data_IF_394173565272
#
_entry.id   IF_394173565272
#
_cell.length_a   1.000
_cell.length_b   1.000
_cell.length_c   1.000
_cell.angle_alpha   90.00
_cell.angle_beta   90.00
_cell.angle_gamma   90.00
#
_symmetry.space_group_name_H-M   'P 1'
#
loop_
_entity.id
_entity.type
_entity.pdbx_description
1 polymer ?
#
# COMPACT_ATOMS: atom_id res chain seq x y z
N UNK A 1 4.45 7.08 -26.05
CA UNK A 1 3.39 6.22 -26.92
C UNK A 1 2.81 4.84 -27.38
N UNK A 2 2.07 4.37 -26.91
CA UNK A 2 1.71 3.01 -26.99
C UNK A 2 0.53 2.60 -26.70
N UNK A 3 -0.39 2.30 -27.93
CA UNK A 3 -1.52 1.37 -27.12
C UNK A 3 -1.68 0.48 -28.41
N UNK A 4 -2.36 -0.19 -27.81
CA UNK A 4 -3.36 -1.59 -28.25
C UNK A 4 -4.45 -1.60 -28.00
N UNK A 5 -5.63 -1.90 -28.39
CA UNK A 5 -6.73 -2.54 -28.05
C UNK A 5 -7.43 -3.58 -28.62
N UNK A 6 -7.70 -4.51 -28.13
CA UNK A 6 -8.66 -5.93 -28.58
C UNK A 6 -9.96 -5.92 -27.72
N UNK A 7 -11.36 -6.09 -28.66
CA UNK A 7 -12.71 -5.85 -28.80
C UNK A 7 -13.40 -7.18 -28.23
N UNK A 8 -14.19 -7.87 -27.97
CA UNK A 8 -14.55 -8.56 -27.21
C UNK A 8 -15.08 -9.75 -28.15
N UNK A 9 -15.00 -11.20 -27.82
CA UNK A 9 -15.56 -12.22 -28.41
C UNK A 9 -16.63 -12.43 -27.15
N UNK A 10 -18.02 -12.43 -27.33
CA UNK A 10 -19.29 -12.86 -25.95
C UNK A 10 -19.38 -14.38 -26.69
N UNK A 11 -19.62 -15.23 -25.23
CA UNK A 11 -20.31 -15.97 -25.10
C UNK A 11 -21.18 -16.37 -23.98
N UNK A 12 -22.18 -16.32 -24.11
CA UNK A 12 -23.04 -16.13 -22.93
C UNK A 12 -23.39 -17.87 -22.50
N UNK A 13 -23.35 -17.99 -21.21
CA UNK A 13 -23.84 -19.20 -20.42
C UNK A 13 -24.29 -18.49 -19.04
N UNK A 14 -25.51 -18.56 -19.49
CA UNK A 14 -26.88 -18.23 -18.46
C UNK A 14 -26.65 -19.35 -17.38
N UNK A 15 -26.04 -19.23 -16.27
CA UNK A 15 -26.02 -19.74 -14.81
C UNK A 15 -26.66 -18.61 -13.83
N UNK A 16 -28.15 -18.90 -13.92
CA UNK A 16 -28.59 -18.06 -12.54
C UNK A 16 -28.37 -18.60 -11.47
N UNK A 17 -28.06 -17.90 -10.35
CA UNK A 17 -27.98 -18.44 -8.91
C UNK A 17 -28.10 -16.98 -8.26
N UNK A 18 -29.42 -16.65 -7.19
CA UNK A 18 -29.55 -15.90 -6.86
C UNK A 18 -28.83 -16.27 -5.60
N UNK A 19 -28.00 -15.61 -5.43
CA UNK A 19 -27.17 -15.07 -4.38
C UNK A 19 -26.88 -13.34 -4.65
N UNK A 20 -27.21 -12.20 -3.62
CA UNK A 20 -27.00 -11.24 -3.51
C UNK A 20 -25.73 -11.17 -2.81
N UNK A 21 -24.66 -10.98 -4.00
CA UNK A 21 -23.23 -10.35 -3.82
C UNK A 21 -23.32 -8.96 -3.99
N UNK A 22 -24.10 -7.89 -2.99
CA UNK A 22 -23.56 -6.88 -3.14
C UNK A 22 -21.92 -6.81 -2.58
N UNK A 23 -21.32 -7.01 -3.34
CA UNK A 23 -19.65 -6.33 -3.27
C UNK A 23 -19.75 -5.11 -3.49
N UNK A 24 -20.04 -4.21 -3.12
CA UNK A 24 -19.97 -2.35 -3.69
C UNK A 24 -18.68 -2.33 -4.30
N UNK A 25 -19.20 -2.22 -5.38
CA UNK A 25 -18.14 -2.32 -6.63
C UNK A 25 -16.93 -1.16 -6.85
N UNK A 26 -16.52 -0.99 -5.51
CA UNK A 26 -15.21 0.15 -5.73
C UNK A 26 -14.69 0.06 -6.62
N UNK A 27 -14.21 1.12 -7.60
CA UNK A 27 -13.97 2.09 -8.45
C UNK A 27 -12.68 2.59 -8.58
N UNK A 28 -11.61 1.64 -8.56
CA UNK A 28 -9.81 1.92 -7.56
C UNK A 28 -10.02 3.73 -8.62
N UNK A 29 -9.34 4.42 -8.18
CA UNK A 29 -8.86 6.07 -8.42
C UNK A 29 -8.05 5.84 -10.06
N UNK A 30 -8.30 6.08 -10.81
CA UNK A 30 -7.77 6.50 -12.33
C UNK A 30 -6.72 7.94 -12.36
N UNK A 31 -5.40 7.97 -12.28
CA UNK A 31 -4.39 9.13 -12.73
C UNK A 31 -4.39 8.80 -14.07
N UNK A 32 -4.18 9.96 -14.49
CA UNK A 32 -4.25 10.51 -16.28
C UNK A 32 -3.58 11.52 -16.64
N UNK A 33 -3.14 11.90 -17.63
CA UNK A 33 -2.55 13.03 -18.19
C UNK A 33 -1.75 13.79 -17.78
N UNK A 34 -0.52 12.64 -17.08
CA UNK A 34 0.59 13.63 -16.39
C UNK A 34 1.57 14.06 -16.96
N UNK A 35 1.74 15.21 -16.88
CA UNK A 35 2.69 16.61 -17.28
C UNK A 35 3.23 17.04 -16.28
N UNK A 36 4.72 17.23 -16.08
CA UNK A 36 5.47 18.47 -15.75
C UNK A 36 6.51 19.35 -16.04
N UNK A 37 6.32 20.64 -15.88
CA UNK A 37 7.17 21.42 -16.62
C UNK A 37 7.70 22.52 -15.42
N UNK A 38 9.28 22.83 -15.48
CA UNK A 38 9.92 23.76 -14.95
C UNK A 38 9.58 24.93 -15.30
N UNK A 39 9.42 25.83 -14.26
CA UNK A 39 9.00 27.47 -14.63
C UNK A 39 10.03 27.96 -15.20
N UNK A 40 9.87 29.13 -16.02
CA UNK A 40 10.61 30.07 -16.63
C UNK A 40 11.31 30.88 -16.25
N UNK A 41 10.93 31.18 -14.53
CA UNK A 41 10.63 32.39 -13.95
C UNK A 41 12.27 32.52 -13.09
N UNK A 42 12.84 31.17 -12.88
CA UNK A 42 13.93 31.35 -12.58
C UNK A 42 13.90 30.59 -10.61
N UNK A 43 12.62 30.17 -10.82
CA UNK A 43 11.86 30.16 -8.73
C UNK A 43 12.54 28.40 -8.89
N UNK A 44 13.06 27.76 -10.14
CA UNK A 44 13.30 26.17 -9.93
C UNK A 44 12.21 25.53 -9.49
N UNK A 45 10.79 25.92 -9.96
CA UNK A 45 9.77 25.33 -9.59
C UNK A 45 9.39 24.12 -10.48
N UNK A 46 8.68 22.98 -10.16
CA UNK A 46 8.17 22.22 -11.51
C UNK A 46 7.17 22.40 -10.71
N UNK A 47 5.49 22.48 -12.09
CA UNK A 47 4.30 22.13 -12.25
C UNK A 47 3.64 20.89 -12.93
N UNK A 48 3.84 20.13 -12.16
CA UNK A 48 2.96 18.58 -12.61
C UNK A 48 1.35 18.74 -12.65
N UNK A 49 1.27 18.44 -13.67
CA UNK A 49 -0.47 18.63 -14.00
C UNK A 49 -0.87 17.10 -14.50
N UNK A 50 -2.02 17.08 -13.68
CA UNK A 50 -2.45 15.63 -13.97
C UNK A 50 -4.46 15.70 -13.74
N UNK A 51 -4.80 14.72 -14.43
CA UNK A 51 -6.21 14.42 -14.36
C UNK A 51 -6.59 13.48 -12.81
N UNK A 52 -7.56 13.25 -11.65
CA UNK A 52 -7.90 12.34 -11.58
C UNK A 52 -9.33 12.24 -11.86
N UNK A 53 -9.63 10.92 -12.20
CA UNK A 53 -11.12 9.75 -11.80
C UNK A 53 -11.28 8.89 -10.84
N UNK A 54 -12.53 8.91 -10.09
CA UNK A 54 -12.85 8.09 -9.42
C UNK A 54 -14.83 7.60 -9.81
N UNK A 55 -14.73 6.49 -9.88
CA UNK A 55 -16.11 6.57 -10.53
C UNK A 55 -17.23 6.40 -9.72
N UNK A 56 -16.60 6.17 -8.22
CA UNK A 56 -17.74 6.47 -7.12
C UNK A 56 -17.64 7.73 -6.74
N UNK A 57 -16.72 8.78 -6.90
CA UNK A 57 -16.48 9.83 -6.92
C UNK A 57 -15.86 10.42 -5.19
N UNK A 58 -15.24 9.35 -4.81
CA UNK A 58 -14.75 9.21 -3.51
C UNK A 58 -13.15 10.33 -3.95
N UNK A 59 -13.06 10.71 -2.19
CA UNK A 59 -12.03 12.05 -2.30
C UNK A 59 -10.32 11.03 -2.34
N UNK A 60 -9.44 11.16 -2.96
CA UNK A 60 -8.57 10.30 -2.92
C UNK A 60 -7.07 10.85 -2.21
N UNK A 61 -6.25 9.88 -1.62
CA UNK A 61 -4.62 10.46 -1.23
C UNK A 61 -4.20 10.42 -2.41
N UNK A 62 -3.37 11.68 -2.95
CA UNK A 62 -2.37 11.73 -4.16
C UNK A 62 -0.95 11.77 -3.57
N UNK A 63 -0.38 10.75 -4.35
CA UNK A 63 1.43 10.86 -4.06
C UNK A 63 2.16 11.08 -5.73
N UNK A 64 3.31 11.74 -5.66
CA UNK A 64 3.80 11.88 -6.58
C UNK A 64 5.37 11.50 -5.91
N UNK A 65 5.83 10.42 -7.16
CA UNK A 65 7.39 10.21 -7.30
C UNK A 65 7.89 10.53 -8.59
N UNK A 66 9.25 11.06 -8.49
CA UNK A 66 10.24 10.85 -9.82
C UNK A 66 11.59 10.43 -10.09
N UNK A 67 11.99 10.17 -11.21
CA UNK A 67 13.05 9.12 -11.78
C UNK A 67 13.89 10.40 -12.03
N UNK A 68 15.26 10.59 -12.07
CA UNK A 68 16.45 10.89 -13.08
C UNK A 68 17.07 10.09 -13.96
N UNK A 69 16.77 8.80 -13.79
CA UNK A 69 17.41 7.54 -15.00
C UNK A 69 16.22 6.74 -16.08
N UNK A 70 15.40 7.86 -16.54
CA UNK A 70 14.61 7.34 -17.24
C UNK A 70 13.00 6.62 -16.86
N UNK A 71 13.21 6.24 -15.82
CA UNK A 71 11.96 5.42 -14.90
C UNK A 71 12.66 4.04 -14.49
N UNK A 72 13.83 3.87 -14.97
CA UNK A 72 14.61 2.70 -13.84
C UNK A 72 13.87 2.56 -12.43
N UNK A 73 15.11 3.65 -11.71
CA UNK A 73 14.29 3.73 -10.33
C UNK A 73 13.44 5.02 -10.12
N UNK A 74 13.31 5.42 -8.60
CA UNK A 74 12.47 6.45 -8.69
C UNK A 74 13.01 6.80 -6.99
N UNK A 75 14.30 7.13 -7.30
CA UNK A 75 14.87 7.44 -5.72
C UNK A 75 15.37 8.93 -5.76
N UNK A 76 14.07 9.90 -6.54
CA UNK A 76 14.24 11.66 -6.61
C UNK A 76 13.58 12.04 -5.32
N UNK A 77 14.64 12.62 -4.39
CA UNK A 77 13.12 13.07 -3.64
C UNK A 77 12.27 13.74 -3.96
N UNK A 78 10.91 14.13 -3.64
CA UNK A 78 9.91 15.25 -3.71
C UNK A 78 9.44 14.92 -2.01
N UNK A 79 9.59 16.26 -1.61
CA UNK A 79 9.35 16.50 -0.35
C UNK A 79 8.94 17.72 0.29
N UNK A 80 9.17 18.99 -1.17
CA UNK A 80 8.55 20.10 -0.88
C UNK A 80 7.77 20.61 -1.92
N UNK A 81 6.39 20.22 -1.64
CA UNK A 81 5.46 20.35 -2.56
C UNK A 81 4.31 21.34 -2.08
N UNK A 82 3.37 21.26 -2.77
CA UNK A 82 1.97 22.35 -2.41
C UNK A 82 0.81 21.65 -4.01
N UNK A 83 -0.25 22.43 -3.35
CA UNK A 83 -1.63 21.92 -4.36
C UNK A 83 -1.98 20.48 -4.15
N UNK A 84 -2.53 20.79 -5.51
CA UNK A 84 -3.24 18.79 -5.13
C UNK A 84 -2.78 18.19 -4.88
N UNK A 85 -2.30 17.49 -3.91
CA UNK A 85 -1.54 16.36 -3.38
C UNK A 85 -1.40 16.20 -1.68
N UNK A 86 -1.22 14.88 -1.17
CA UNK A 86 -2.17 14.22 -0.13
C UNK A 86 -3.48 13.77 0.10
N UNK A 87 -3.81 13.74 1.11
CA UNK A 87 -5.50 13.36 1.41
C UNK A 87 -6.02 14.31 1.00
N UNK A 88 -7.19 13.89 0.62
CA UNK A 88 -9.06 14.34 0.14
C UNK A 88 -9.06 15.04 -0.93
N UNK A 89 -7.93 14.65 -1.96
CA UNK A 89 -8.40 15.03 -3.06
C UNK A 89 -9.46 14.91 -4.02
N UNK A 90 -10.93 15.68 -3.90
CA UNK A 90 -11.25 15.33 -4.85
C UNK A 90 -11.15 14.92 -6.33
N UNK A 91 -12.38 13.95 -7.45
CA UNK A 91 -11.87 14.27 -8.97
C UNK A 91 -12.02 15.49 -9.22
N UNK A 92 -11.37 14.95 -10.74
CA UNK A 92 -11.35 16.24 -11.36
C UNK A 92 -9.88 16.77 -12.69
N UNK A 93 -10.34 17.22 -13.53
CA UNK A 93 -9.02 17.55 -14.25
C UNK A 93 -8.43 18.79 -14.09
N UNK A 94 -7.11 18.70 -14.71
CA UNK A 94 -5.89 19.67 -14.96
C UNK A 94 -5.54 19.80 -13.19
N UNK A 95 -5.37 19.34 -12.69
CA UNK A 95 -4.89 19.36 -11.16
C UNK A 95 -3.45 19.92 -10.95
N UNK A 96 -2.87 20.43 -10.10
CA UNK A 96 -1.46 21.20 -9.97
C UNK A 96 -1.10 20.86 -8.87
N UNK A 97 0.02 20.45 -8.84
CA UNK A 97 1.27 19.87 -7.85
C UNK A 97 2.12 20.77 -8.15
N UNK A 98 2.78 21.92 -7.23
CA UNK A 98 3.99 22.74 -7.17
C UNK A 98 4.71 22.16 -6.43
N UNK A 99 6.41 21.42 -7.40
CA UNK A 99 7.01 20.81 -6.23
C UNK A 99 8.25 21.74 -6.04
N UNK A 100 8.70 21.87 -5.83
CA UNK A 100 10.62 23.03 -4.98
C UNK A 100 12.06 22.08 -5.52
N UNK A 101 11.84 21.67 -6.86
CA UNK A 101 12.97 20.97 -7.00
C UNK A 101 14.23 21.55 -6.89
N UNK A 102 14.26 22.66 -6.58
CA UNK A 102 15.75 23.65 -6.24
C UNK A 102 16.21 23.29 -5.22
N UNK A 103 14.80 23.09 -3.78
CA UNK A 103 14.93 23.22 -2.41
C UNK A 103 15.49 21.36 -2.20
N UNK A 104 14.69 20.43 -2.91
CA UNK A 104 14.67 19.19 -2.62
C UNK A 104 15.93 18.99 -3.58
N UNK A 105 16.79 19.29 -4.68
CA UNK A 105 17.90 18.75 -5.22
C UNK A 105 18.89 20.07 -5.87
N UNK A 106 19.26 20.78 -5.13
CA UNK A 106 19.86 22.00 -5.05
C UNK A 106 21.27 21.80 -6.24
N UNK A 107 21.18 22.61 -7.44
CA UNK A 107 22.30 22.30 -8.53
C UNK A 107 22.45 21.36 -8.87
N UNK A 108 21.13 20.42 -9.01
CA UNK A 108 20.93 19.05 -10.08
C UNK A 108 20.21 19.63 -11.36
N UNK A 109 20.87 19.13 -12.31
CA UNK A 109 19.84 19.79 -13.88
C UNK A 109 20.37 18.28 -14.66
N UNK A 110 19.16 18.14 -15.45
CA UNK A 110 18.93 16.43 -15.97
C UNK A 110 17.59 16.53 -16.97
N UNK A 111 17.08 15.04 -17.18
CA UNK A 111 15.92 15.42 -17.38
C UNK A 111 15.01 14.49 -16.52
N UNK A 112 14.26 14.33 -16.23
CA UNK A 112 13.43 13.82 -15.11
C UNK A 112 12.25 13.56 -15.43
N UNK A 113 11.60 11.90 -14.81
CA UNK A 113 10.75 11.35 -15.28
C UNK A 113 9.03 11.52 -14.02
N UNK A 114 8.33 11.92 -13.93
CA UNK A 114 7.36 12.19 -12.45
C UNK A 114 6.16 10.89 -12.99
N UNK A 115 5.80 10.36 -11.93
CA UNK A 115 4.22 9.58 -11.67
C UNK A 115 3.93 10.47 -10.55
N UNK A 116 2.21 10.20 -10.90
CA UNK A 116 1.12 10.30 -9.93
C UNK A 116 0.34 9.64 -9.43
N UNK A 117 0.12 8.61 -8.39
CA UNK A 117 -0.47 7.76 -8.02
C UNK A 117 -1.59 8.42 -6.88
N UNK A 118 -2.72 7.85 -6.68
CA UNK A 118 -4.11 7.87 -6.48
C UNK A 118 -4.52 7.06 -5.58
N UNK A 119 -5.18 6.46 -4.23
CA UNK A 119 -6.17 5.99 -3.38
C UNK A 119 -7.27 6.34 -2.91
N UNK A 120 -8.09 5.95 -3.15
CA UNK A 120 -9.45 6.15 -2.66
C UNK A 120 -9.82 5.98 -0.99
N UNK A 121 -9.11 5.17 -0.63
CA UNK A 121 -9.37 4.36 0.20
C UNK A 121 -10.37 3.20 0.54
N UNK A 122 -10.80 2.58 -0.35
CA UNK A 122 -11.88 1.88 -0.22
C UNK A 122 -11.48 0.59 -0.77
N UNK A 123 -11.97 -0.31 -0.51
CA UNK A 123 -11.81 -1.86 -0.98
C UNK A 123 -11.03 -2.57 0.18
N UNK A 124 -10.84 -4.22 0.17
CA UNK A 124 -10.16 -4.47 0.70
C UNK A 124 -8.82 -4.46 0.56
N UNK A 125 -7.91 -4.07 1.46
CA UNK A 125 -6.46 -4.01 1.35
C UNK A 125 -5.70 -2.88 0.79
N UNK A 126 -7.28 -1.79 0.24
CA UNK A 126 -6.46 -0.64 -0.25
C UNK A 126 -5.24 0.37 -0.11
N UNK A 127 -5.95 0.64 1.23
CA UNK A 127 -4.85 1.73 1.90
C UNK A 127 -3.73 2.19 1.95
N UNK A 128 -2.91 2.91 1.33
CA UNK A 128 -1.87 3.08 0.63
C UNK A 128 -0.92 3.77 1.87
N UNK A 129 0.60 3.70 2.66
CA UNK A 129 1.60 4.42 3.10
C UNK A 129 2.28 4.56 2.09
N UNK A 130 2.89 5.91 1.44
CA UNK A 130 3.84 6.23 0.78
C UNK A 130 5.34 6.54 1.97
N UNK A 131 5.75 5.54 1.24
CA UNK A 131 7.80 5.60 1.80
C UNK A 131 8.28 6.54 0.84
N UNK A 132 8.56 7.56 1.17
CA UNK A 132 9.20 8.47 0.02
C UNK A 132 10.95 8.25 0.09
N UNK A 133 11.73 8.58 -1.18
CA UNK A 133 12.76 8.26 -1.53
C UNK A 133 13.61 8.49 -0.21
N UNK A 134 14.95 8.19 -0.19
CA UNK A 134 16.25 8.43 -0.13
C UNK A 134 16.79 7.61 1.35
N UNK A 135 17.70 8.58 1.75
CA UNK A 135 18.50 7.39 3.04
C UNK A 135 17.63 7.33 3.76
N UNK A 136 18.02 6.21 5.13
CA UNK A 136 17.79 5.72 6.13
C UNK A 136 18.79 5.36 7.07
N UNK A 137 19.65 5.02 8.13
CA UNK A 137 19.71 4.25 9.30
C UNK A 137 19.57 2.48 9.42
N UNK A 138 19.59 2.01 8.51
CA UNK A 138 19.26 0.45 8.65
C UNK A 138 20.00 -0.40 9.61
N UNK A 139 19.17 -0.96 10.12
CA UNK A 139 19.74 -1.80 11.79
C UNK A 139 19.93 -3.19 11.21
N UNK A 140 20.69 -3.78 10.56
CA UNK A 140 20.97 -4.99 10.51
C UNK A 140 22.15 -5.30 11.70
N UNK A 141 21.72 -6.59 11.47
CA UNK A 141 22.82 -7.47 12.86
C UNK A 141 24.48 -7.34 12.61
N UNK A 142 24.73 -7.45 11.17
CA UNK A 142 25.94 -7.70 11.07
C UNK A 142 26.58 -5.74 11.01
N UNK A 143 25.74 -4.84 10.38
CA UNK A 143 26.54 -3.43 10.35
C UNK A 143 25.04 -2.38 10.76
N UNK A 144 24.80 -2.25 12.33
CA UNK A 144 24.06 -1.52 12.66
C UNK A 144 24.08 -0.14 12.46
N UNK A 145 23.13 0.60 12.16
CA UNK A 145 23.13 2.10 11.66
C UNK A 145 23.90 2.35 9.91
N UNK A 146 24.05 1.41 9.34
CA UNK A 146 24.36 2.03 7.96
C UNK A 146 23.26 1.92 7.29
N UNK A 147 23.94 3.88 6.34
CA UNK A 147 22.49 4.42 5.82
C UNK A 147 22.62 3.69 4.49
N UNK A 148 22.04 3.40 4.03
CA UNK A 148 20.85 2.93 2.49
C UNK A 148 20.17 3.34 1.88
N UNK A 149 20.27 3.73 0.78
CA UNK A 149 18.80 4.10 0.25
C UNK A 149 17.47 3.37 -0.40
N UNK A 150 16.64 3.59 0.03
CA UNK A 150 15.77 2.99 -0.83
C UNK A 150 15.15 4.21 -1.62
N UNK A 151 14.60 3.28 -2.79
CA UNK A 151 13.39 3.94 -3.61
C UNK A 151 12.03 3.81 -2.83
N UNK A 152 11.28 5.26 -3.55
CA UNK A 152 10.22 5.55 -3.38
C UNK A 152 9.15 4.17 -3.31
N UNK A 153 8.37 3.69 -2.44
CA UNK A 153 7.26 2.61 -2.75
C UNK A 153 6.30 3.20 -2.21
N UNK A 154 4.54 2.48 -2.14
CA UNK A 154 3.87 2.57 -1.42
C UNK A 154 3.78 0.93 -0.67
N UNK A 155 3.32 0.68 0.25
CA UNK A 155 3.48 -0.29 1.25
C UNK A 155 1.51 -0.32 1.67
N UNK A 156 1.16 -1.46 1.84
CA UNK A 156 -0.27 -1.30 2.61
C UNK A 156 -0.42 -1.14 3.93
N UNK A 157 -1.05 -0.12 4.32
CA UNK A 157 -1.27 0.43 5.83
C UNK A 157 -1.72 -0.99 6.58
N UNK A 158 -1.90 -2.04 6.37
CA UNK A 158 -2.74 -3.11 7.05
C UNK A 158 -2.16 -4.39 6.44
N UNK A 159 -2.08 -4.96 7.69
CA UNK A 159 -1.56 -6.66 7.38
C UNK A 159 -2.55 -6.98 6.13
N UNK A 160 -2.51 -8.03 5.11
CA UNK A 160 -3.71 -8.41 4.28
C UNK A 160 -4.60 -9.24 4.78
N UNK A 161 -5.77 -9.13 5.19
CA UNK A 161 -6.67 -9.61 6.07
C UNK A 161 -7.49 -11.27 5.53
N UNK A 162 -7.71 -11.80 6.37
CA UNK A 162 -8.40 -12.94 5.78
C UNK A 162 -9.82 -12.63 4.80
N UNK A 163 -10.45 -11.77 4.93
CA UNK A 163 -11.37 -11.26 3.95
C UNK A 163 -10.64 -11.45 2.62
N UNK A 164 -9.98 -10.59 2.30
CA UNK A 164 -9.23 -10.46 0.72
C UNK A 164 -8.58 -11.76 0.59
N UNK A 165 -7.44 -12.51 1.29
CA UNK A 165 -7.07 -13.41 0.91
C UNK A 165 -7.98 -14.54 0.59
N UNK A 166 -9.45 -15.08 1.10
CA UNK A 166 -10.06 -15.23 0.70
C UNK A 166 -10.95 -15.05 -0.86
N UNK A 167 -10.83 -13.79 -1.06
CA UNK A 167 -10.70 -13.63 -2.74
C UNK A 167 -9.69 -14.03 -3.39
N UNK A 168 -9.00 -14.08 -3.31
CA UNK A 168 -7.39 -14.72 -3.96
C UNK A 168 -7.72 -15.87 -3.94
N UNK A 169 -7.81 -17.26 -2.49
CA UNK A 169 -9.05 -18.16 -2.91
C UNK A 169 -9.80 -18.82 -4.22
N UNK A 170 -10.47 -18.20 -3.82
CA UNK A 170 -11.95 -17.93 -4.66
C UNK A 170 -11.83 -17.71 -6.05
N UNK A 171 -10.36 -16.70 -6.76
CA UNK A 171 -10.31 -16.34 -7.66
C UNK A 171 -9.46 -17.41 -9.27
N UNK A 172 -9.85 -18.86 -8.53
CA UNK A 172 -9.82 -20.05 -8.98
C UNK A 172 -8.16 -20.50 -9.48
N UNK A 173 -7.36 -21.49 -9.17
CA UNK A 173 -6.20 -22.36 -9.17
C UNK A 173 -5.31 -21.75 -8.22
N UNK A 174 -5.52 -21.70 -6.98
CA UNK A 174 -4.96 -21.22 -5.93
C UNK A 174 -5.30 -22.26 -4.73
N UNK A 175 -5.61 -23.06 -5.26
CA UNK A 175 -6.03 -23.82 -3.86
C UNK A 175 -4.86 -24.39 -3.19
N UNK A 176 -3.69 -24.58 -3.49
CA UNK A 176 -2.36 -25.66 -2.61
C UNK A 176 -1.88 -23.75 -1.51
N UNK A 177 -2.70 -22.92 -2.04
CA UNK A 177 -2.76 -21.45 -0.73
C UNK A 177 -2.85 -21.46 -0.17
N UNK A 178 -3.96 -22.54 0.42
CA UNK A 178 -4.78 -22.88 1.43
C UNK A 178 -4.47 -23.50 3.02
N UNK A 179 -4.59 -23.12 4.14
CA UNK A 179 -4.58 -24.22 4.93
C UNK A 179 -5.18 -23.94 6.13
N UNK A 180 -5.52 -25.53 6.09
CA UNK A 180 -7.03 -25.54 7.58
C UNK A 180 -6.59 -24.59 8.76
N UNK A 181 -5.17 -24.44 9.43
CA UNK A 181 -4.68 -23.55 10.18
C UNK A 181 -5.70 -21.91 10.14
N UNK A 182 -5.43 -21.17 8.85
CA UNK A 182 -6.26 -19.86 8.29
C UNK A 182 -7.67 -19.67 9.33
N UNK A 183 -7.88 -18.76 9.33
CA UNK A 183 -9.09 -18.45 9.53
C UNK A 183 -10.13 -18.25 8.62
N UNK A 184 -10.11 -19.52 7.49
CA UNK A 184 -10.97 -19.65 6.50
C UNK A 184 -10.86 -20.95 5.85
N UNK A 185 -12.61 -21.28 6.14
CA UNK A 185 -13.31 -22.20 5.97
C UNK A 185 -12.67 -22.96 4.11
N UNK A 186 -12.53 -23.64 3.99
CA UNK A 186 -12.61 -24.54 2.47
C UNK A 186 -13.70 -25.69 2.71
N UNK A 187 -14.84 -25.78 1.54
CA UNK A 187 -15.99 -26.95 0.84
C UNK A 187 -15.73 -27.16 -0.30
N UNK A 188 -15.84 -28.45 -0.18
CA UNK A 188 -16.10 -28.88 -2.10
C UNK A 188 -14.92 -30.15 -2.43
N UNK A 189 -14.97 -30.52 -3.48
CA UNK A 189 -13.87 -31.12 -3.53
C UNK A 189 -12.69 -30.71 -4.56
N UNK A 190 -11.95 -31.53 -4.96
CA UNK A 190 -10.58 -31.21 -5.46
C UNK A 190 -10.86 -30.69 -6.91
N UNK A 191 -10.71 -29.34 -7.11
CA UNK A 191 -10.81 -28.47 -8.79
C UNK A 191 -12.31 -28.08 -8.87
N UNK A 192 -13.03 -27.81 -7.55
CA UNK A 192 -14.49 -27.10 -7.31
C UNK A 192 -14.39 -26.84 -5.84
N UNK A 193 -13.32 -26.45 -5.41
CA UNK A 193 -13.67 -25.91 -3.74
C UNK A 193 -14.03 -24.27 -4.00
N UNK A 194 -14.62 -23.72 -2.63
CA UNK A 194 -15.06 -22.97 -1.98
C UNK A 194 -14.47 -22.37 -1.04
N UNK A 195 -14.39 -21.37 -0.47
CA UNK A 195 -13.48 -20.73 0.48
C UNK A 195 -14.61 -19.73 1.33
N UNK A 196 -14.61 -19.34 2.22
CA UNK A 196 -15.41 -18.32 3.34
C UNK A 196 -14.48 -18.64 4.57
N UNK A 197 -14.55 -17.31 5.31
CA UNK A 197 -13.95 -16.45 6.30
C UNK A 197 -14.51 -16.99 7.47
N UNK A 198 -14.14 -17.44 8.45
CA UNK A 198 -14.75 -17.73 9.81
C UNK A 198 -15.61 -16.64 10.00
N UNK A 199 -16.74 -16.62 10.44
CA UNK A 199 -17.62 -15.57 11.13
C UNK A 199 -16.72 -14.99 12.10
N UNK A 200 -16.67 -13.79 11.69
CA UNK A 200 -16.27 -12.22 12.65
C UNK A 200 -14.51 -12.26 12.34
N UNK A 201 -14.17 -13.35 11.58
CA UNK A 201 -12.57 -12.97 11.18
C UNK A 201 -12.26 -12.31 10.18
N UNK A 202 -12.94 -11.76 9.13
CA UNK A 202 -13.07 -10.87 8.15
C UNK A 202 -11.92 -9.81 7.98
N UNK A 203 -11.65 -9.22 9.04
CA UNK A 203 -10.75 -8.19 9.26
C UNK A 203 -9.62 -8.21 10.06
N UNK A 204 -9.18 -9.51 10.16
CA UNK A 204 -8.17 -10.21 11.42
C UNK A 204 -6.91 -10.53 10.00
N UNK A 205 -6.04 -9.97 10.18
CA UNK A 205 -4.78 -10.42 9.61
C UNK A 205 -5.42 -12.26 9.30
N UNK A 206 -4.50 -12.41 7.99
CA UNK A 206 -3.99 -13.79 7.64
C UNK A 206 -2.92 -14.09 7.80
N UNK A 207 -3.47 -15.07 8.38
CA UNK A 207 -1.69 -16.19 8.86
C UNK A 207 -1.74 -17.46 8.60
N UNK A 208 -0.71 -18.18 9.09
CA UNK A 208 -0.18 -19.72 8.62
C UNK A 208 -0.21 -19.66 6.74
N UNK A 209 0.71 -18.53 6.80
CA UNK A 209 0.82 -18.46 4.63
C UNK A 209 2.28 -18.59 4.83
N UNK A 210 1.98 -19.48 4.22
CA UNK A 210 3.83 -19.67 3.45
C UNK A 210 4.78 -18.22 3.05
N UNK A 211 6.21 -17.96 2.86
CA UNK A 211 6.15 -17.45 1.76
C UNK A 211 6.02 -17.00 0.60
N UNK A 212 5.74 -18.28 -0.34
CA UNK A 212 5.47 -18.80 -1.50
C UNK A 212 3.33 -18.59 -1.73
N UNK A 213 2.68 -18.58 -0.80
CA UNK A 213 1.70 -17.96 -0.88
C UNK A 213 1.36 -16.19 -0.62
N UNK A 214 2.48 -16.28 0.24
CA UNK A 214 2.41 -14.48 -0.06
C UNK A 214 2.88 -13.72 -1.40
N UNK A 215 3.61 -14.92 -1.59
CA UNK A 215 3.98 -14.20 -3.06
C UNK A 215 3.18 -14.08 -4.26
N UNK A 216 2.40 -15.71 -3.83
CA UNK A 216 1.34 -15.75 -5.33
C UNK A 216 0.23 -14.85 -4.89
N UNK A 217 0.11 -14.33 -4.02
CA UNK A 217 -0.97 -13.41 -3.38
C UNK A 217 -0.77 -12.22 -4.53
N UNK A 218 0.32 -11.91 -3.69
CA UNK A 218 1.02 -10.19 -4.34
C UNK A 218 1.02 -10.82 -5.84
N UNK A 219 1.12 -11.56 -6.60
CA UNK A 219 1.36 -11.51 -8.22
C UNK A 219 -0.37 -11.43 -8.67
N UNK A 220 -0.96 -12.40 -7.78
CA UNK A 220 -2.37 -12.53 -8.46
C UNK A 220 -3.03 -10.80 -8.46
N UNK A 221 -3.20 -10.12 -7.12
CA UNK A 221 -3.42 -8.84 -6.66
C UNK A 221 -2.99 -7.90 -7.99
N UNK A 222 -1.15 -8.36 -8.18
CA UNK A 222 -1.03 -7.56 -9.88
C UNK A 222 -1.48 -7.59 -10.27
N UNK A 223 -2.22 -9.28 -10.93
CA UNK A 223 -2.93 -8.96 -12.25
C UNK A 223 -4.29 -8.44 -12.29
N UNK A 224 -4.90 -8.63 -10.58
CA UNK A 224 -6.45 -8.27 -10.38
C UNK A 224 -6.02 -6.66 -10.69
N UNK A 225 -4.87 -5.98 -10.33
CA UNK A 225 -5.17 -4.41 -10.20
C UNK A 225 -4.43 -3.87 -11.55
N UNK A 226 -4.05 -4.84 -11.94
CA UNK A 226 -3.14 -3.84 -12.87
C UNK A 226 -1.43 -2.76 -12.65
N UNK A 227 -1.48 -3.35 -11.56
CA UNK A 227 0.08 -2.64 -11.03
C UNK A 227 0.55 -3.36 -10.28
N UNK A 228 1.88 -3.32 -10.05
CA UNK A 228 2.89 -4.62 -9.70
C UNK A 228 3.10 -4.49 -8.12
N UNK A 229 2.80 -5.60 -7.45
CA UNK A 229 2.67 -6.11 -6.06
C UNK A 229 3.44 -6.58 -5.38
N UNK A 230 4.58 -6.45 -4.94
CA UNK A 230 5.58 -8.00 -4.18
C UNK A 230 5.53 -7.50 -2.71
N UNK A 231 6.31 -8.41 -2.14
CA UNK A 231 6.99 -8.17 -0.94
C UNK A 231 7.66 -7.36 -0.26
N UNK A 232 7.19 -6.39 0.67
CA UNK A 232 8.77 -5.61 0.96
C UNK A 232 9.62 -6.32 1.28
N UNK A 233 11.22 -5.28 0.66
CA UNK A 233 12.28 -5.87 1.21
C UNK A 233 12.71 -5.28 3.08
N UNK A 234 13.32 -5.99 3.39
CA UNK A 234 13.57 -5.86 4.59
C UNK A 234 14.18 -4.49 5.50
N UNK A 235 14.81 -3.72 4.08
CA UNK A 235 14.92 -2.33 4.00
C UNK A 235 13.32 -1.34 4.32
N UNK A 236 12.97 -1.69 3.51
CA UNK A 236 11.92 -1.12 2.37
C UNK A 236 10.95 -0.80 3.82
N UNK A 237 10.60 -2.36 4.65
CA UNK A 237 10.22 -2.78 5.85
C UNK A 237 9.74 -1.78 6.65
N UNK A 238 11.27 -2.08 6.98
CA UNK A 238 12.04 -1.49 8.70
C UNK A 238 11.91 0.27 8.02
N UNK A 239 12.57 0.94 7.17
CA UNK A 239 11.64 2.40 6.70
C UNK A 239 10.59 2.56 6.97
N UNK A 240 9.53 2.06 6.41
CA UNK A 240 8.21 2.15 6.75
C UNK A 240 7.93 2.21 8.11
N UNK A 241 8.49 1.38 8.84
CA UNK A 241 8.05 1.36 10.40
C UNK A 241 8.69 2.20 11.07
N UNK A 242 10.06 2.27 10.92
CA UNK A 242 11.09 2.99 12.09
C UNK A 242 11.37 4.29 11.77
N UNK A 243 11.39 4.65 10.45
CA UNK A 243 12.16 5.89 10.19
C UNK A 243 11.24 7.13 10.17
N UNK A 244 11.17 8.09 11.09
CA UNK A 244 10.75 9.64 10.61
C UNK A 244 12.33 10.52 9.91
N UNK A 245 11.93 11.28 8.72
CA UNK A 245 12.63 12.19 8.11
C UNK A 245 12.70 13.47 8.41
N UNK A 246 11.37 14.02 9.34
CA UNK A 246 11.44 14.83 9.29
C UNK A 246 12.45 15.40 11.01
N UNK A 247 12.22 14.14 11.81
CA UNK A 247 13.02 14.23 12.90
C UNK A 247 14.47 13.81 12.90
N UNK A 248 14.80 13.22 11.73
CA UNK A 248 15.96 12.19 11.43
C UNK A 248 16.23 11.28 12.24
N UNK A 249 15.05 10.28 13.29
CA UNK A 249 15.16 9.49 14.33
C UNK A 249 14.11 7.97 13.48
N UNK A 250 15.13 7.55 13.96
CA UNK A 250 15.06 5.79 13.65
C UNK A 250 14.37 5.34 15.31
N UNK A 251 13.20 5.07 15.76
CA UNK A 251 12.16 4.50 16.39
C UNK A 251 12.46 2.49 16.82
N UNK A 252 12.54 2.59 17.79
CA UNK A 252 12.74 1.03 18.05
C UNK A 252 11.79 0.19 17.42
N UNK A 253 10.05 0.73 17.49
CA UNK A 253 8.79 0.22 17.61
C UNK A 253 8.01 1.08 16.40
N UNK A 254 7.57 0.81 15.56
CA UNK A 254 6.56 1.16 14.60
C UNK A 254 5.58 2.37 14.35
N UNK A 255 5.38 2.69 15.78
CA UNK A 255 4.83 3.60 16.43
C UNK A 255 5.17 4.70 17.22
N UNK A 256 6.15 5.21 16.40
CA UNK A 256 7.50 6.02 16.59
C UNK A 256 7.81 6.61 18.71
N UNK A 257 8.39 5.49 18.96
CA UNK A 257 8.43 4.64 20.07
C UNK A 257 9.82 4.16 20.61
N UNK A 258 10.14 4.44 21.70
CA UNK A 258 11.26 2.54 21.97
C UNK A 258 10.96 1.87 23.07
N UNK A 259 9.68 2.41 23.66
CA UNK A 259 9.32 1.48 24.68
C UNK A 259 8.01 1.05 23.71
N UNK A 260 7.91 -0.65 24.01
CA UNK A 260 5.96 -1.17 24.19
C UNK A 260 5.71 -1.07 25.09
N UNK A 261 4.39 -1.22 24.91
CA UNK A 261 3.15 -1.26 26.25
C UNK A 261 2.18 -1.94 25.44
N UNK A 262 0.96 -2.33 26.17
CA UNK A 262 -0.12 -3.11 25.49
C UNK A 262 -1.21 -2.12 24.91
N UNK A 263 -0.56 -0.86 25.53
CA UNK A 263 -1.73 0.69 24.79
C UNK A 263 -1.26 1.32 23.70
N UNK A 264 0.21 0.21 22.18
CA UNK A 264 0.60 0.54 21.39
C UNK A 264 0.86 -0.27 20.22
N UNK A 265 0.35 -1.37 20.75
CA UNK A 265 0.73 -2.76 20.18
C UNK A 265 0.33 -3.80 20.69
N UNK A 266 -0.19 -4.76 19.76
CA UNK A 266 -0.92 -5.68 19.81
C UNK A 266 0.34 -7.41 20.05
N UNK A 267 0.56 -7.03 21.64
CA UNK A 267 1.67 -7.99 21.40
C UNK A 267 1.96 -9.33 23.06
N UNK A 268 2.33 -10.36 23.32
CA UNK A 268 2.12 -11.05 24.80
C UNK A 268 1.27 -10.80 25.30
N UNK A 269 -0.04 -11.88 24.65
CA UNK A 269 -1.27 -11.39 25.31
C UNK A 269 -2.17 -10.34 25.68
N UNK A 270 -1.65 -9.08 25.22
CA UNK A 270 -2.48 -7.85 26.05
C UNK A 270 -3.64 -7.32 26.01
N UNK A 271 -4.51 -8.39 25.34
CA UNK A 271 -6.07 -8.32 25.27
C UNK A 271 -6.66 -9.81 25.35
N UNK A 272 -6.45 -10.44 26.46
CA UNK A 272 -7.07 -11.38 26.83
C UNK A 272 -7.11 -12.80 25.60
N UNK A 273 -6.39 -12.71 24.75
CA UNK A 273 -6.24 -13.62 23.74
C UNK A 273 -5.02 -14.07 22.84
N UNK A 274 -4.46 -15.21 22.81
CA UNK A 274 -3.22 -15.29 22.14
C UNK A 274 -2.79 -15.44 20.69
N UNK A 275 -3.95 -14.30 19.88
CA UNK A 275 -3.96 -14.28 18.97
C UNK A 275 -4.09 -12.98 18.04
N UNK A 276 -4.12 -12.58 16.96
CA UNK A 276 -4.33 -10.95 16.74
C UNK A 276 -5.36 -10.04 16.87
N UNK A 277 -5.82 -9.13 16.68
CA UNK A 277 -6.58 -8.63 16.30
C UNK A 277 -7.01 -8.06 15.26
N UNK A 278 -8.36 -7.69 15.15
CA UNK A 278 -8.21 -6.53 13.57
C UNK A 278 -7.47 -5.73 13.32
N UNK A 279 -7.29 -5.90 12.24
CA UNK A 279 -6.00 -4.79 11.35
C UNK A 279 -6.72 -3.93 11.96
N UNK A 280 -5.64 -2.59 12.02
CA UNK A 280 -6.03 -1.52 12.75
C UNK A 280 -6.79 -1.38 13.82
N UNK A 281 -6.02 -2.10 14.53
CA UNK A 281 -6.96 -2.18 16.10
C UNK A 281 -6.49 -0.96 17.00
N UNK A 282 -5.37 -0.53 16.69
CA UNK A 282 -4.62 0.76 17.75
C UNK A 282 -4.70 1.98 16.17
N UNK A 283 -5.98 2.53 15.92
CA UNK A 283 -6.11 3.42 15.10
C UNK A 283 -6.76 4.77 15.33
N UNK A 284 -6.75 5.11 17.11
CA UNK A 284 -7.03 6.33 17.37
C UNK A 284 -8.59 5.93 17.61
N UNK A 285 -9.13 4.80 17.62
CA UNK A 285 -10.49 5.08 17.39
C UNK A 285 -11.22 4.10 18.80
N UNK A 286 -12.85 4.29 19.13
CA UNK A 286 -13.26 3.39 20.54
C UNK A 286 -11.96 3.61 21.79
N UNK A 287 -11.12 4.86 21.63
CA UNK A 287 -10.81 4.93 22.89
C UNK A 287 -9.26 4.93 23.20
N UNK A 288 -8.79 4.00 21.95
CA UNK A 288 -7.78 3.54 22.21
C UNK A 288 -6.00 4.42 21.06
N UNK A 289 -5.47 4.29 21.41
CA UNK A 289 -4.15 5.12 20.68
C UNK A 289 -4.38 4.87 19.47
N UNK A 290 -3.49 6.18 18.64
CA UNK A 290 -3.72 6.03 17.64
C UNK A 290 -1.56 5.74 17.07
N UNK A 291 -1.60 4.43 16.83
CA UNK A 291 -0.45 3.65 16.96
C UNK A 291 0.46 3.23 15.32
N UNK A 292 0.12 4.49 14.16
CA UNK A 292 0.49 4.33 12.84
C UNK A 292 2.04 4.98 13.54
N UNK A 293 3.33 4.33 12.38
CA UNK A 293 4.31 4.51 11.83
C UNK A 293 4.48 6.12 11.41
N UNK A 294 5.25 6.56 10.90
CA UNK A 294 5.90 8.20 10.21
C UNK A 294 4.86 7.96 8.92
N UNK A 295 4.83 6.96 7.81
CA UNK A 295 4.39 6.94 6.53
C UNK A 295 2.83 6.33 6.78
N UNK A 296 2.27 5.76 8.35
CA UNK A 296 1.04 5.74 8.31
C UNK A 296 0.86 4.26 8.32
N UNK A 297 1.44 3.39 7.90
CA UNK A 297 1.06 2.26 8.51
C UNK A 297 1.21 1.18 9.80
N UNK A 298 -0.24 1.39 9.91
CA UNK A 298 -0.18 0.17 11.25
C UNK A 298 0.21 -1.09 11.47
N UNK A 299 0.47 -1.06 12.57
CA UNK A 299 1.03 -2.90 13.27
C UNK A 299 2.10 -3.24 12.76
N UNK A 300 2.64 -2.34 12.24
CA UNK A 300 4.12 -2.54 12.10
C UNK A 300 5.15 -3.49 13.25
N UNK A 301 5.03 -2.95 14.31
CA UNK A 301 5.17 -3.70 15.24
C UNK A 301 3.90 -4.71 16.01
N UNK A 302 4.25 -5.63 16.28
CA UNK A 302 3.15 -6.75 17.21
C UNK A 302 2.31 -7.23 16.08
N UNK A 303 0.80 -7.77 16.42
CA UNK A 303 -0.20 -8.44 15.58
C UNK A 303 0.40 -10.13 15.06
N UNK A 304 1.30 -9.71 13.96
CA UNK A 304 1.94 -10.87 12.71
C UNK A 304 3.06 -10.88 12.82
N UNK A 305 3.78 -11.33 12.19
CA UNK A 305 5.11 -11.17 11.14
C UNK A 305 5.02 -11.23 9.88
N UNK A 306 5.16 -10.23 9.29
CA UNK A 306 5.10 -9.95 8.14
C UNK A 306 6.29 -10.50 7.32
N UNK A 307 6.37 -11.22 5.88
CA UNK A 307 7.01 -11.38 5.37
C UNK A 307 7.88 -10.56 3.92
N UNK A 308 9.02 -10.48 3.75
CA UNK A 308 10.05 -9.87 2.98
C UNK A 308 10.78 -10.52 2.43
#
# INVERSE_FOLDING_TARGET
>A
MSVRFRLPGSAWMLIGLWGTSMALANSAPVVSNVTASQRQDYSKLIDIRYNLADADGDPCTVWVTASDDGGATWKVPIRTFSGAIGNNIPPGSNKLITWDAGEDMPGKLGSFRVRVWADDGQGPGSAKAFVGAGPFPYQNTTSPGSWVSVDSFLIDKYEVTNAFYCQFLNAGGNDDHWSASQEITRQGSPGNYTYSVVAGRADYPVRYVSWDDATAFAQWRSQLEGVTYRLPTEQEWEKAAAWDPAQQHYYIYGFHRDTIDCSWCVYNNCYGSAGPMPVGYLNGTGGRNDAKSYYGGYDMSGNVWEWT
#
